data_IF_068337257637
#
_entry.id   IF_068337257637
#
_cell.length_a   1.000
_cell.length_b   1.000
_cell.length_c   1.000
_cell.angle_alpha   90.00
_cell.angle_beta   90.00
_cell.angle_gamma   90.00
#
_symmetry.space_group_name_H-M   'P 1'
#
loop_
_entity.id
_entity.type
_entity.pdbx_description
1 polymer ?
#
# COMPACT_ATOMS: atom_id res chain seq x y z
N UNK A 1 -0.68 -32.08 21.08
CA UNK A 1 -1.15 -31.01 21.32
C UNK A 1 -0.35 -29.47 21.48
N UNK A 2 0.84 -29.59 20.73
CA UNK A 2 1.97 -28.48 20.83
C UNK A 2 1.75 -28.13 19.16
N UNK A 3 1.62 -29.03 18.02
CA UNK A 3 1.08 -28.69 16.91
C UNK A 3 0.17 -27.47 16.59
N UNK A 4 -1.06 -27.47 17.62
CA UNK A 4 -2.18 -26.87 17.29
C UNK A 4 -1.71 -25.25 17.66
N UNK A 5 -0.75 -24.48 17.62
CA UNK A 5 -0.99 -23.46 17.93
C UNK A 5 -0.39 -22.60 16.82
N UNK A 6 -1.80 -21.82 16.34
CA UNK A 6 -1.64 -21.01 14.88
C UNK A 6 -1.04 -20.55 15.08
N UNK A 7 -0.59 -19.32 16.29
CA UNK A 7 0.40 -18.03 16.37
C UNK A 7 1.62 -18.48 16.08
N UNK A 8 2.08 -19.21 16.46
CA UNK A 8 3.62 -20.05 15.96
C UNK A 8 3.98 -20.14 14.44
N UNK A 9 2.89 -20.40 13.75
CA UNK A 9 2.73 -20.66 12.92
C UNK A 9 2.99 -19.19 11.74
N UNK A 10 2.02 -18.55 12.68
CA UNK A 10 1.85 -17.28 11.72
C UNK A 10 3.28 -16.32 11.94
N UNK A 11 3.50 -16.31 13.26
CA UNK A 11 5.10 -15.88 13.86
C UNK A 11 6.53 -16.51 12.83
N UNK A 12 6.52 -17.40 12.80
CA UNK A 12 7.35 -18.30 11.67
C UNK A 12 6.72 -18.25 10.54
N UNK A 13 5.75 -17.68 9.83
CA UNK A 13 5.91 -17.18 8.11
C UNK A 13 6.49 -15.87 7.86
N UNK A 14 6.47 -14.72 9.60
CA UNK A 14 6.90 -13.59 9.50
C UNK A 14 8.49 -13.48 9.33
N UNK A 15 8.72 -14.53 10.06
CA UNK A 15 10.39 -14.79 9.89
C UNK A 15 11.02 -15.18 8.54
N UNK A 16 10.41 -15.98 7.80
CA UNK A 16 10.64 -16.74 6.87
C UNK A 16 10.18 -15.29 5.75
N UNK A 17 8.89 -14.39 5.79
CA UNK A 17 8.87 -13.29 5.04
C UNK A 17 10.32 -12.22 5.21
N UNK A 18 11.06 -12.20 6.49
CA UNK A 18 12.07 -11.06 6.26
C UNK A 18 13.61 -11.70 5.83
N UNK A 19 13.44 -13.37 6.02
CA UNK A 19 14.48 -13.79 5.46
C UNK A 19 14.21 -14.38 3.77
N UNK A 20 13.20 -13.49 3.22
CA UNK A 20 12.98 -13.42 1.51
C UNK A 20 13.25 -14.96 1.20
N UNK A 21 11.83 -15.88 2.00
CA UNK A 21 11.77 -17.54 1.92
C UNK A 21 10.55 -17.56 1.78
N UNK A 22 9.86 -16.86 0.68
CA UNK A 22 8.17 -16.70 0.49
C UNK A 22 7.37 -17.71 0.41
N UNK A 23 8.28 -18.87 0.05
CA UNK A 23 7.59 -20.41 -0.46
C UNK A 23 7.69 -20.99 1.43
N UNK A 24 8.69 -20.67 1.89
CA UNK A 24 8.73 -21.08 3.68
C UNK A 24 7.55 -20.68 4.28
N UNK A 25 7.32 -19.23 4.10
CA UNK A 25 6.79 -18.41 4.89
C UNK A 25 4.90 -18.88 4.60
N UNK A 26 5.01 -18.90 3.27
CA UNK A 26 3.69 -19.70 2.17
C UNK A 26 3.10 -21.28 3.37
N UNK A 27 3.89 -22.16 3.74
CA UNK A 27 3.50 -22.90 3.90
C UNK A 27 3.72 -23.25 5.34
N UNK A 28 4.13 -22.67 6.05
CA UNK A 28 4.13 -21.90 7.36
C UNK A 28 2.56 -21.07 8.07
N UNK A 29 2.41 -20.33 7.17
CA UNK A 29 1.10 -19.60 7.22
C UNK A 29 0.07 -20.89 6.85
N UNK A 30 -0.34 -21.46 6.19
CA UNK A 30 -1.13 -22.29 5.19
C UNK A 30 -1.09 -23.82 6.26
N UNK A 31 -0.25 -23.72 7.50
CA UNK A 31 -0.09 -24.72 8.74
C UNK A 31 -1.74 -23.89 9.84
N UNK A 32 -0.83 -22.87 9.90
CA UNK A 32 -1.68 -21.79 11.02
C UNK A 32 -3.28 -22.00 10.28
N UNK A 33 -3.36 -21.40 9.00
CA UNK A 33 -4.70 -21.37 8.57
C UNK A 33 -5.63 -22.88 8.41
N UNK A 34 -4.79 -24.38 8.29
CA UNK A 34 -5.22 -25.60 8.55
C UNK A 34 -6.06 -25.69 9.92
N UNK A 35 -5.67 -25.13 10.57
CA UNK A 35 -5.43 -25.30 11.96
C UNK A 35 -6.76 -24.45 12.70
N UNK A 36 -6.54 -22.93 12.09
CA UNK A 36 -7.91 -22.31 12.19
C UNK A 36 -9.32 -22.26 11.41
N UNK A 37 -8.91 -22.75 10.13
CA UNK A 37 -10.34 -23.15 9.45
C UNK A 37 -10.78 -24.59 10.12
N UNK A 38 -10.02 -25.34 10.95
CA UNK A 38 -11.05 -26.46 11.65
C UNK A 38 -11.98 -26.07 12.40
N UNK A 39 -11.42 -25.00 13.40
CA UNK A 39 -12.10 -24.59 14.66
C UNK A 39 -13.53 -23.30 14.27
N UNK A 40 -13.41 -23.15 12.58
CA UNK A 40 -14.33 -22.47 12.09
C UNK A 40 -15.50 -23.18 11.58
N UNK A 41 -16.95 -23.57 12.72
CA UNK A 41 -18.10 -24.29 12.48
C UNK A 41 -18.17 -24.47 10.51
N UNK A 42 -18.93 -25.34 10.15
CA UNK A 42 -19.38 -25.22 8.73
C UNK A 42 -20.45 -24.43 8.80
N UNK A 43 -20.26 -23.38 7.74
CA UNK A 43 -21.57 -22.23 7.22
C UNK A 43 -21.54 -21.25 7.99
N UNK A 44 -20.39 -21.16 8.55
CA UNK A 44 -20.06 -19.66 9.42
C UNK A 44 -19.98 -18.62 7.75
N UNK A 45 -21.23 -17.69 8.57
CA UNK A 45 -20.77 -16.32 8.09
C UNK A 45 -21.10 -15.13 8.58
N UNK A 46 -20.15 -15.50 10.27
CA UNK A 46 -20.22 -14.34 10.54
C UNK A 46 -18.32 -13.81 10.56
N UNK A 47 -18.24 -12.71 11.53
CA UNK A 47 -16.95 -11.83 11.16
C UNK A 47 -16.19 -12.47 12.43
N UNK A 48 -14.84 -12.70 11.85
CA UNK A 48 -13.29 -12.89 13.17
C UNK A 48 -12.66 -11.28 12.99
N UNK A 49 -13.60 -10.42 14.12
CA UNK A 49 -12.92 -9.08 14.06
C UNK A 49 -11.87 -9.35 15.29
N UNK A 50 -10.82 -8.23 15.11
CA UNK A 50 -9.26 -8.36 15.41
C UNK A 50 -9.38 -8.10 17.27
N UNK A 51 -10.38 -7.40 17.49
CA UNK A 51 -10.78 -6.83 18.78
C UNK A 51 -9.99 -7.82 19.79
N UNK A 52 -10.97 -9.16 19.51
CA UNK A 52 -10.55 -10.50 20.38
C UNK A 52 -9.89 -10.84 20.53
N UNK A 53 -8.95 -10.97 21.09
CA UNK A 53 -7.18 -11.88 21.44
C UNK A 53 -7.46 -13.18 20.54
N UNK A 54 -8.20 -14.12 20.82
CA UNK A 54 -8.27 -15.69 20.32
C UNK A 54 -8.47 -15.20 19.05
N UNK A 55 -9.15 -14.89 18.29
CA UNK A 55 -9.08 -14.41 16.51
C UNK A 55 -7.78 -13.96 16.01
N UNK A 56 -6.72 -13.05 16.50
CA UNK A 56 -5.53 -12.72 16.29
C UNK A 56 -4.45 -13.51 15.52
N UNK A 57 -4.32 -14.52 15.85
CA UNK A 57 -3.50 -16.05 15.54
C UNK A 57 -4.10 -16.03 14.30
N UNK A 58 -5.20 -16.54 13.62
CA UNK A 58 -5.88 -16.62 12.84
C UNK A 58 -5.72 -15.20 11.33
N UNK A 59 -5.96 -14.13 11.56
CA UNK A 59 -6.00 -13.14 11.22
C UNK A 59 -4.36 -12.80 10.78
N UNK A 60 -3.43 -13.08 11.66
CA UNK A 60 -1.64 -12.94 11.54
C UNK A 60 -1.80 -13.84 10.34
N UNK A 61 -1.81 -15.39 10.58
CA UNK A 61 -1.99 -16.68 9.62
C UNK A 61 -2.20 -16.22 7.73
N UNK A 62 -3.45 -15.46 7.85
CA UNK A 62 -3.85 -15.01 7.07
C UNK A 62 -3.12 -14.12 6.44
N UNK A 63 -3.27 -12.56 7.02
CA UNK A 63 -2.42 -11.88 6.82
C UNK A 63 -0.70 -12.28 5.62
N UNK A 64 -0.41 -12.92 6.91
CA UNK A 64 1.02 -13.81 6.15
C UNK A 64 0.77 -14.83 5.01
N UNK A 65 -0.03 -15.54 4.94
CA UNK A 65 -0.32 -15.83 3.75
C UNK A 65 -0.66 -15.02 2.43
N UNK A 66 -1.03 -13.49 2.72
CA UNK A 66 -1.23 -12.65 1.83
C UNK A 66 -0.14 -12.32 1.36
N UNK A 67 0.71 -12.20 1.91
CA UNK A 67 1.85 -11.32 1.76
C UNK A 67 2.78 -12.54 1.04
N UNK A 68 3.08 -13.71 1.54
CA UNK A 68 3.57 -14.67 0.76
C UNK A 68 3.10 -14.91 -0.39
N UNK A 69 1.75 -14.95 -0.94
CA UNK A 69 1.74 -15.09 -2.08
C UNK A 69 1.84 -13.79 -2.93
N UNK A 70 1.78 -12.48 -2.51
CA UNK A 70 2.23 -11.42 -3.01
C UNK A 70 3.53 -11.58 -3.05
N UNK A 71 4.75 -11.92 -2.79
CA UNK A 71 5.92 -12.24 -3.22
C UNK A 71 6.45 -13.62 -3.95
N UNK A 72 5.35 -13.88 -4.32
CA UNK A 72 5.86 -15.62 -4.71
C UNK A 72 5.01 -15.42 -6.06
N UNK A 73 4.26 -14.03 -6.81
CA UNK A 73 3.50 -13.59 -7.74
C UNK A 73 2.12 -14.15 -8.07
N UNK A 74 1.68 -14.56 -6.94
CA UNK A 74 0.58 -15.59 -7.05
C UNK A 74 -0.57 -14.66 -6.76
N UNK A 75 -1.13 -13.72 -7.53
CA UNK A 75 -1.48 -12.38 -7.13
C UNK A 75 -2.94 -12.99 -7.37
N UNK A 76 -3.82 -13.93 -7.88
CA UNK A 76 -4.92 -14.42 -7.63
C UNK A 76 -5.05 -14.69 -6.06
N UNK A 77 -4.76 -15.56 -5.86
CA UNK A 77 -4.36 -16.18 -4.51
C UNK A 77 -4.40 -15.07 -3.42
N UNK A 78 -3.29 -14.11 -3.85
CA UNK A 78 -3.57 -13.26 -2.67
C UNK A 78 -4.76 -12.40 -2.77
N UNK A 79 -5.42 -11.94 -3.86
CA UNK A 79 -6.52 -11.07 -3.86
C UNK A 79 -7.92 -11.95 -3.05
N UNK A 80 -7.92 -13.33 -3.46
CA UNK A 80 -8.96 -14.10 -2.54
C UNK A 80 -8.51 -13.70 -1.08
N UNK A 81 -7.46 -14.05 -0.37
CA UNK A 81 -7.17 -14.04 0.75
C UNK A 81 -7.28 -12.56 1.06
N UNK A 82 -7.05 -11.51 0.72
CA UNK A 82 -7.18 -10.16 0.64
C UNK A 82 -8.76 -9.63 0.96
N UNK A 83 -9.28 -10.41 -0.10
CA UNK A 83 -11.18 -10.41 0.23
C UNK A 83 -11.57 -11.17 1.39
N UNK A 84 -10.98 -12.53 1.36
CA UNK A 84 -11.74 -13.38 3.00
C UNK A 84 -11.00 -12.51 4.29
N UNK A 85 -10.08 -11.74 4.06
CA UNK A 85 -9.66 -11.03 5.34
C UNK A 85 -10.06 -9.84 5.95
N UNK A 86 -10.85 -9.53 5.03
CA UNK A 86 -11.70 -7.87 5.16
C UNK A 86 -12.91 -8.36 5.18
N UNK A 87 -13.71 -9.29 4.33
CA UNK A 87 -15.08 -10.09 5.36
C UNK A 87 -15.34 -10.61 6.68
N UNK A 88 -13.62 -11.32 6.93
CA UNK A 88 -13.61 -11.49 8.32
C UNK A 88 -13.37 -10.04 9.29
N UNK A 89 -12.98 -8.90 9.21
CA UNK A 89 -12.50 -8.02 9.99
C UNK A 89 -12.32 -6.93 9.09
N UNK A 90 -13.41 -6.46 8.98
CA UNK A 90 -13.65 -5.31 7.62
C UNK A 90 -12.62 -4.01 8.71
N UNK A 91 -12.81 -3.70 9.82
CA UNK A 91 -11.74 -2.68 10.02
C UNK A 91 -10.28 -2.89 9.95
N UNK A 92 -9.27 -3.97 8.96
CA UNK A 92 -8.65 -4.34 8.44
C UNK A 92 -7.62 -3.76 9.45
N UNK A 93 -7.40 -4.20 10.67
CA UNK A 93 -6.23 -3.71 11.50
C UNK A 93 -4.59 -4.37 11.13
N UNK A 94 -4.82 -5.36 9.75
CA UNK A 94 -3.46 -5.30 9.19
C UNK A 94 -2.93 -4.37 8.04
N UNK A 95 -4.08 -3.85 7.24
CA UNK A 95 -3.81 -2.89 6.17
C UNK A 95 -3.82 -3.96 5.09
N UNK A 96 -4.86 -5.01 5.11
CA UNK A 96 -4.98 -5.81 3.58
C UNK A 96 -5.09 -5.14 2.66
N UNK A 97 -6.29 -4.46 2.73
CA UNK A 97 -6.78 -3.04 1.49
C UNK A 97 -5.65 -2.85 0.50
N UNK A 98 -4.49 -1.97 1.57
CA UNK A 98 -3.39 -1.58 0.52
C UNK A 98 -3.16 -2.34 -0.19
N UNK A 99 -2.96 -3.48 -0.49
CA UNK A 99 -2.47 -4.85 -1.29
C UNK A 99 -3.53 -4.59 -2.18
N UNK A 100 -4.42 -4.91 -2.15
CA UNK A 100 -5.62 -5.37 -3.07
C UNK A 100 -5.72 -4.43 -4.66
N UNK A 101 -5.32 -3.31 -4.89
CA UNK A 101 -4.86 -2.69 -6.03
C UNK A 101 -4.21 -3.00 -6.81
N UNK A 102 -2.84 -2.57 -6.34
CA UNK A 102 -1.61 -3.33 -7.15
C UNK A 102 -2.10 -5.02 -7.39
N UNK A 103 -2.14 -5.90 -6.84
CA UNK A 103 -2.83 -7.38 -7.08
C UNK A 103 -3.65 -7.08 -7.81
N UNK A 104 -4.64 -6.28 -7.94
CA UNK A 104 -5.71 -6.37 -9.27
C UNK A 104 -5.30 -5.75 -10.43
N UNK A 105 -4.47 -5.02 -10.34
CA UNK A 105 -3.47 -4.46 -11.63
C UNK A 105 -2.60 -5.63 -12.22
N UNK A 106 -2.05 -6.30 -11.72
CA UNK A 106 -1.01 -7.51 -11.75
C UNK A 106 -2.21 -8.26 -12.27
N UNK A 107 -3.12 -9.19 -12.28
CA UNK A 107 -4.50 -9.77 -12.82
C UNK A 107 -4.72 -9.31 -13.97
N UNK A 108 -4.33 -7.75 -14.06
CA UNK A 108 -5.33 -7.22 -15.47
C UNK A 108 -6.87 -6.84 -15.16
N UNK A 109 -6.98 -6.99 -13.97
CA UNK A 109 -8.44 -6.24 -13.58
C UNK A 109 -8.72 -5.13 -13.41
N UNK A 110 -8.61 -4.68 -14.33
CA UNK A 110 -8.12 -2.61 -13.97
C UNK A 110 -9.92 -2.47 -14.06
N UNK A 111 -10.52 -2.12 -14.31
CA UNK A 111 -12.00 -2.10 -13.67
C UNK A 111 -12.14 -1.85 -12.31
N UNK A 112 -11.38 -3.08 -11.37
CA UNK A 112 -11.73 -3.06 -10.84
C UNK A 112 -10.67 -2.54 -9.53
N UNK A 113 -9.52 -2.46 -9.92
CA UNK A 113 -8.33 -1.78 -9.66
C UNK A 113 -8.82 -0.64 -9.32
N UNK A 114 -9.47 0.19 -10.65
CA UNK A 114 -9.86 1.81 -10.49
C UNK A 114 -10.82 2.19 -9.52
N UNK A 115 -11.69 1.43 -8.97
CA UNK A 115 -12.50 0.81 -7.87
C UNK A 115 -11.84 1.75 -6.97
N UNK A 116 -11.08 0.49 -6.27
CA UNK A 116 -10.10 0.43 -5.17
C UNK A 116 -9.60 1.43 -4.75
N UNK A 117 -8.74 1.77 -6.29
CA UNK A 117 -7.86 2.80 -5.87
C UNK A 117 -8.20 4.55 -5.99
N UNK A 118 -9.20 4.72 -6.74
CA UNK A 118 -10.39 5.97 -6.46
C UNK A 118 -10.85 6.08 -5.13
N UNK A 119 -11.40 5.27 -4.27
CA UNK A 119 -12.34 4.93 -3.23
C UNK A 119 -10.94 5.44 -2.34
N UNK A 120 -10.08 4.57 -2.25
CA UNK A 120 -9.27 5.39 -1.28
C UNK A 120 -7.85 5.63 -1.56
N UNK A 121 -7.64 6.50 -2.48
CA UNK A 121 -5.77 7.60 -2.85
C UNK A 121 -5.56 8.50 -1.90
N UNK A 122 -6.86 9.20 -1.52
CA UNK A 122 -6.51 9.83 -0.41
C UNK A 122 -6.58 9.26 0.80
N UNK A 123 -6.69 8.44 1.52
CA UNK A 123 -6.31 7.70 2.96
C UNK A 123 -4.94 6.90 2.37
N UNK A 124 -4.38 6.62 1.39
CA UNK A 124 -3.12 5.95 1.12
C UNK A 124 -2.40 6.62 -0.10
N UNK A 125 -1.24 6.68 0.13
CA UNK A 125 -0.59 7.77 -1.17
C UNK A 125 -0.03 6.43 -2.15
N UNK A 126 0.22 5.85 -1.83
CA UNK A 126 1.09 4.51 -2.75
C UNK A 126 -0.46 4.59 -4.19
N UNK A 127 -1.38 4.78 -3.37
CA UNK A 127 -2.75 4.47 -4.66
C UNK A 127 -2.67 5.76 -5.60
N UNK A 128 -2.20 6.61 -5.24
CA UNK A 128 -2.03 7.47 -6.19
C UNK A 128 -1.59 7.19 -7.40
N UNK A 129 0.21 6.64 -6.95
CA UNK A 129 0.45 6.35 -8.12
C UNK A 129 0.12 4.74 -9.02
N UNK A 130 -0.50 4.31 -8.41
CA UNK A 130 -0.46 3.21 -9.33
C UNK A 130 -2.37 3.30 -10.24
N UNK A 131 -2.96 4.24 -10.01
CA UNK A 131 -4.06 4.84 -10.47
C UNK A 131 -3.56 5.97 -11.73
N UNK A 132 -2.54 6.20 -11.51
CA UNK A 132 -1.86 7.26 -12.34
C UNK A 132 -1.09 5.95 -13.59
N UNK A 133 -0.40 4.87 -13.38
CA UNK A 133 -0.15 3.90 -13.84
C UNK A 133 -1.31 3.53 -14.42
N UNK A 134 -2.48 2.75 -13.83
CA UNK A 134 -3.93 2.45 -14.70
C UNK A 134 -3.84 3.67 -15.67
N UNK A 135 -4.30 4.86 -15.44
CA UNK A 135 -4.49 5.82 -16.66
C UNK A 135 -4.16 5.71 -17.45
N UNK A 136 -2.11 5.96 -17.19
CA UNK A 136 -1.10 5.54 -18.53
C UNK A 136 -1.35 4.18 -19.42
N UNK A 137 -1.66 3.48 -19.33
CA UNK A 137 -1.95 2.23 -19.50
C UNK A 137 -3.11 2.30 -20.53
N UNK A 138 -4.29 2.83 -19.68
CA UNK A 138 -5.35 3.34 -20.64
C UNK A 138 -5.25 4.14 -21.74
N UNK A 139 -4.23 4.81 -21.66
CA UNK A 139 -3.97 5.93 -22.79
C UNK A 139 -4.37 7.58 -22.54
N UNK A 140 -5.15 7.62 -20.74
CA UNK A 140 -5.53 8.59 -20.54
C UNK A 140 -4.71 9.65 -19.89
N UNK A 141 -3.64 10.14 -20.68
CA UNK A 141 -2.41 11.12 -20.08
C UNK A 141 -2.78 12.03 -19.21
N UNK A 142 -3.46 12.64 -19.29
CA UNK A 142 -4.05 13.96 -18.56
C UNK A 142 -3.98 13.67 -17.08
N UNK A 143 -5.47 12.34 -17.17
CA UNK A 143 -5.89 11.60 -15.68
C UNK A 143 -4.58 11.19 -14.95
N UNK A 144 -3.42 10.24 -15.48
CA UNK A 144 -2.51 9.95 -15.56
C UNK A 144 -1.55 11.00 -14.72
N UNK A 145 -1.23 12.12 -15.59
CA UNK A 145 -0.85 13.13 -15.37
C UNK A 145 -1.25 14.19 -13.71
N UNK A 146 -2.38 13.85 -13.42
CA UNK A 146 -3.20 14.48 -12.11
C UNK A 146 -2.95 13.67 -11.35
N UNK A 147 -3.14 11.94 -11.21
CA UNK A 147 -2.66 11.14 -10.75
C UNK A 147 -1.56 11.03 -9.83
N UNK A 148 -0.65 11.35 -10.78
CA UNK A 148 1.14 11.46 -10.14
C UNK A 148 1.20 12.46 -9.96
N UNK A 149 0.79 13.94 -10.15
CA UNK A 149 0.89 14.70 -9.20
C UNK A 149 0.52 14.63 -7.79
N UNK A 150 -0.86 13.89 -7.57
CA UNK A 150 -1.08 14.42 -6.17
C UNK A 150 -0.24 12.87 -5.61
N UNK A 151 0.13 11.95 -6.13
CA UNK A 151 0.91 10.96 -5.35
C UNK A 151 2.39 11.94 -5.17
N UNK A 152 3.07 12.84 -6.11
CA UNK A 152 4.21 13.33 -5.78
C UNK A 152 3.90 14.29 -4.59
N UNK A 153 2.64 14.78 -4.74
CA UNK A 153 2.29 15.56 -3.37
C UNK A 153 2.31 14.81 -1.80
N UNK A 154 1.64 13.30 -2.02
CA UNK A 154 1.01 12.62 -0.99
C UNK A 154 2.00 11.99 -0.38
N UNK A 155 3.20 11.71 -1.27
CA UNK A 155 4.93 11.22 -0.91
C UNK A 155 5.79 11.13 -2.01
N UNK A 156 6.55 11.50 -1.90
CA UNK A 156 7.29 12.32 -2.92
C UNK A 156 8.56 11.34 -2.72
N UNK A 157 8.78 10.29 -1.83
CA UNK A 157 9.62 9.57 -1.77
C UNK A 157 9.62 8.08 -2.81
N UNK A 158 8.30 8.02 -2.99
CA UNK A 158 8.04 6.65 -4.21
C UNK A 158 8.14 7.39 -5.28
N UNK A 159 8.08 8.90 -5.81
CA UNK A 159 8.29 9.48 -7.10
C UNK A 159 9.91 9.72 -7.15
N UNK A 160 10.88 9.68 -6.11
CA UNK A 160 12.46 9.88 -5.96
C UNK A 160 12.46 8.06 -6.41
N UNK A 161 12.27 6.86 -6.16
CA UNK A 161 12.29 6.18 -5.98
C UNK A 161 12.55 5.62 -7.55
N UNK A 162 11.21 5.71 -7.86
CA UNK A 162 10.81 5.58 -9.26
C UNK A 162 11.49 6.06 -10.70
N UNK A 163 12.09 7.29 -10.06
CA UNK A 163 13.27 7.88 -11.07
C UNK A 163 14.12 7.84 -10.70
N UNK A 164 14.40 7.10 -10.33
CA UNK A 164 16.21 5.93 -9.95
C UNK A 164 16.80 6.45 -8.23
N UNK A 165 16.91 7.43 -7.46
CA UNK A 165 16.91 7.78 -6.18
C UNK A 165 16.40 6.49 -5.59
N UNK A 166 16.78 5.33 -5.25
CA UNK A 166 16.67 4.22 -4.45
C UNK A 166 16.84 4.63 -2.87
N UNK A 167 17.73 5.39 -2.50
CA UNK A 167 17.49 5.91 -1.06
C UNK A 167 17.26 7.43 -1.02
N UNK A 168 16.02 8.02 -0.92
CA UNK A 168 15.73 9.33 -0.82
C UNK A 168 15.76 9.70 0.48
N UNK A 169 16.72 11.20 0.68
CA UNK A 169 17.06 11.44 1.82
C UNK A 169 16.04 11.92 2.55
N UNK A 170 15.37 11.55 3.96
CA UNK A 170 14.18 12.19 4.53
C UNK A 170 14.48 13.28 4.75
N UNK A 171 13.21 13.98 4.42
CA UNK A 171 12.82 16.01 4.79
C UNK A 171 12.78 15.78 6.25
N UNK A 172 12.75 16.87 6.52
CA UNK A 172 12.78 17.38 7.81
C UNK A 172 11.11 18.18 8.07
N UNK A 173 10.38 17.17 7.31
CA UNK A 173 8.55 18.27 6.97
C UNK A 173 7.65 17.29 7.85
N UNK A 174 6.44 17.25 7.83
CA UNK A 174 5.79 16.73 8.75
C UNK A 174 4.75 16.01 7.16
N UNK A 175 4.54 14.81 7.78
CA UNK A 175 4.18 13.43 7.12
C UNK A 175 2.95 12.78 7.88
N UNK A 176 2.00 12.83 6.34
CA UNK A 176 0.85 12.15 6.81
C UNK A 176 1.27 10.38 7.39
N UNK A 177 0.12 9.77 7.71
CA UNK A 177 0.42 8.14 7.83
C UNK A 177 0.99 7.66 6.78
N UNK A 178 0.84 7.70 5.56
CA UNK A 178 1.51 7.23 4.39
C UNK A 178 2.65 7.94 3.07
N UNK A 179 2.86 9.25 4.39
CA UNK A 179 3.59 10.25 3.30
C UNK A 179 5.10 10.13 3.50
N UNK A 180 5.26 9.08 4.70
CA UNK A 180 7.24 9.13 4.69
C UNK A 180 7.84 8.38 3.95
N UNK A 181 9.19 8.10 4.41
CA UNK A 181 10.05 7.20 3.51
C UNK A 181 10.07 5.55 3.64
N UNK A 182 9.60 5.43 4.95
CA UNK A 182 8.96 3.77 4.91
C UNK A 182 8.18 3.01 4.24
N UNK A 183 7.22 3.99 4.28
CA UNK A 183 5.77 4.18 2.94
C UNK A 183 6.69 3.38 1.70
N UNK A 184 7.63 4.39 1.47
CA UNK A 184 7.98 4.43 0.13
C UNK A 184 8.69 3.27 -0.24
N UNK A 185 9.92 2.91 0.59
CA UNK A 185 10.67 1.68 0.68
C UNK A 185 9.84 -0.19 0.68
N UNK A 186 8.77 0.02 1.37
CA UNK A 186 7.92 -0.99 1.91
C UNK A 186 7.70 -1.07 0.73
N UNK A 187 6.74 -0.46 -0.38
CA UNK A 187 5.75 0.21 -1.25
C UNK A 187 6.96 -0.55 -2.66
N UNK A 188 8.10 0.06 -3.13
CA UNK A 188 8.92 -0.09 -3.89
C UNK A 188 9.54 -1.62 -3.41
N UNK A 189 10.15 -2.20 -2.25
CA UNK A 189 10.40 -3.30 -2.69
C UNK A 189 9.13 -4.64 -2.31
N UNK A 190 8.01 -4.29 -2.90
CA UNK A 190 7.07 -5.12 -3.04
C UNK A 190 6.66 -5.13 -4.65
N UNK A 191 6.77 -3.99 -4.97
CA UNK A 191 5.82 -3.27 -6.39
C UNK A 191 6.82 -2.90 -6.83
N UNK A 192 8.46 -3.02 -6.89
CA UNK A 192 9.34 -2.77 -7.98
C UNK A 192 8.74 -3.83 -9.67
N UNK A 193 8.64 -5.01 -9.26
CA UNK A 193 8.32 -5.76 -10.40
C UNK A 193 7.02 -5.42 -11.49
N UNK A 194 5.98 -4.53 -11.05
CA UNK A 194 5.29 -4.28 -10.98
C UNK A 194 5.45 -2.92 -12.20
N UNK A 195 6.17 -1.85 -11.74
CA UNK A 195 6.67 -0.72 -12.51
C UNK A 195 7.92 -1.23 -13.27
N UNK A 196 8.74 -2.17 -13.53
CA UNK A 196 9.56 -3.12 -13.89
C UNK A 196 8.92 -3.37 -15.81
N UNK A 197 7.69 -3.56 -15.50
CA UNK A 197 7.15 -4.27 -16.87
C UNK A 197 6.51 -2.81 -17.24
N UNK A 198 6.44 -2.17 -16.99
CA UNK A 198 5.89 -0.66 -18.02
C UNK A 198 7.45 0.54 -17.82
N UNK A 199 8.44 0.27 -18.31
CA UNK A 199 9.65 1.51 -18.55
C UNK A 199 9.01 2.94 -18.89
N UNK A 200 8.04 2.60 -20.08
CA UNK A 200 7.20 3.75 -20.42
C UNK A 200 6.90 4.85 -19.36
N UNK A 201 5.89 4.26 -18.44
CA UNK A 201 5.66 4.62 -17.32
C UNK A 201 6.67 5.22 -16.64
N UNK A 202 7.55 4.56 -16.46
CA UNK A 202 8.46 5.03 -15.81
C UNK A 202 9.04 6.60 -16.21
N UNK A 203 9.49 6.10 -17.29
CA UNK A 203 10.03 7.68 -18.11
C UNK A 203 8.91 8.75 -18.50
N UNK A 204 7.70 8.65 -17.99
CA UNK A 204 6.58 9.52 -18.11
C UNK A 204 6.25 10.04 -16.81
N UNK A 205 6.68 9.49 -15.66
CA UNK A 205 6.64 9.53 -13.89
C UNK A 205 7.89 10.59 -14.14
N UNK A 206 9.21 10.37 -14.68
CA UNK A 206 10.43 11.04 -14.50
C UNK A 206 10.66 12.38 -15.12
N UNK A 207 9.90 12.09 -16.14
CA UNK A 207 9.88 13.53 -17.19
C UNK A 207 8.44 14.55 -16.49
N UNK A 208 7.72 14.02 -15.91
CA UNK A 208 6.52 14.80 -15.20
C UNK A 208 6.70 15.31 -13.56
N UNK A 209 7.76 14.68 -13.27
CA UNK A 209 8.41 14.70 -11.85
C UNK A 209 9.57 16.14 -11.78
N UNK A 210 9.63 16.35 -12.78
CA UNK A 210 11.06 16.88 -13.16
C UNK A 210 10.31 18.38 -14.15
N UNK A 211 9.11 18.59 -14.38
CA UNK A 211 8.56 19.56 -15.41
C UNK A 211 8.30 20.55 -14.51
N UNK A 212 9.00 21.56 -15.10
CA UNK A 212 9.36 23.22 -14.39
C UNK A 212 7.71 23.43 -13.33
N UNK A 213 7.03 23.11 -13.82
CA UNK A 213 5.41 23.70 -13.03
C UNK A 213 5.18 22.68 -11.85
N UNK A 214 5.87 21.43 -11.91
CA UNK A 214 5.70 20.16 -11.20
C UNK A 214 6.65 20.58 -9.93
N UNK A 215 7.88 21.14 -10.04
CA UNK A 215 8.79 21.23 -9.39
C UNK A 215 8.71 22.64 -8.63
N UNK A 216 7.63 23.81 -9.35
CA UNK A 216 7.40 24.84 -8.26
C UNK A 216 6.37 23.99 -7.38
N UNK A 217 5.09 23.45 -7.89
CA UNK A 217 4.43 23.17 -7.06
C UNK A 217 4.52 22.23 -6.05
N UNK A 218 5.65 21.44 -5.96
CA UNK A 218 5.99 20.32 -5.15
C UNK A 218 7.00 21.10 -3.46
N UNK A 219 7.62 22.41 -4.59
CA UNK A 219 8.68 23.19 -3.47
C UNK A 219 7.32 24.15 -2.65
N UNK A 220 6.14 24.40 -3.27
CA UNK A 220 5.33 25.37 -2.55
C UNK A 220 4.28 24.18 -1.51
N UNK A 221 4.48 22.97 -1.60
CA UNK A 221 3.71 21.67 -0.58
C UNK A 221 4.51 21.52 0.35
N UNK A 222 6.25 21.71 -0.14
CA UNK A 222 6.90 21.20 0.69
C UNK A 222 7.15 22.39 2.14
N UNK A 223 7.10 23.83 1.37
CA UNK A 223 7.15 24.62 2.11
C UNK A 223 5.80 24.56 3.12
N UNK A 224 4.90 24.06 2.62
CA UNK A 224 3.64 24.27 3.82
C UNK A 224 3.53 23.22 4.73
N UNK A 225 4.40 21.92 4.43
CA UNK A 225 5.01 20.81 5.44
C UNK A 225 5.98 21.58 6.24
N UNK A 226 7.06 22.01 5.91
CA UNK A 226 7.88 22.87 6.86
C UNK A 226 7.29 24.15 8.02
N UNK A 227 6.68 24.34 7.04
CA UNK A 227 5.59 25.33 8.18
C UNK A 227 4.54 24.66 9.25
N UNK A 228 4.27 23.54 9.12
CA UNK A 228 3.23 22.80 10.01
C UNK A 228 3.92 21.75 10.96
N UNK A 229 5.40 21.95 10.78
CA UNK A 229 6.58 21.29 11.75
C UNK A 229 6.74 22.53 12.45
N UNK A 230 6.89 23.71 12.01
CA UNK A 230 7.41 24.63 13.33
C UNK A 230 5.99 25.18 14.49
N UNK A 231 4.38 25.56 13.37
CA UNK A 231 3.18 25.64 13.97
C UNK A 231 2.64 24.90 15.25
N UNK A 232 2.13 25.72 16.27
CA UNK A 232 1.48 25.04 17.52
C UNK A 232 0.27 25.73 17.52
N UNK A 233 -0.10 26.92 16.80
CA UNK A 233 -1.71 27.08 16.72
C UNK A 233 -2.53 26.62 15.54
N UNK A 234 -3.40 25.30 16.40
CA UNK A 234 -4.74 25.15 15.67
C UNK A 234 -5.42 25.92 14.37
N UNK A 235 -5.04 27.12 14.48
CA UNK A 235 -6.29 28.02 13.05
C UNK A 235 -5.21 28.06 12.21
N UNK A 236 -3.70 28.52 12.56
CA UNK A 236 -2.71 28.43 11.48
C UNK A 236 -2.62 27.09 11.14
N UNK A 237 -2.32 26.47 11.58
CA UNK A 237 -2.19 25.13 11.04
C UNK A 237 -3.58 24.68 9.89
N UNK A 238 -4.85 24.40 10.71
CA UNK A 238 -5.82 24.16 9.44
C UNK A 238 -5.51 25.45 8.15
N UNK A 239 -5.28 26.37 8.31
CA UNK A 239 -4.95 27.26 7.22
C UNK A 239 -3.83 27.55 5.98
N UNK A 240 -2.93 26.63 6.90
CA UNK A 240 -1.79 25.42 5.71
C UNK A 240 -2.46 24.37 5.09
N UNK A 241 -2.99 23.63 6.36
CA UNK A 241 -3.59 22.57 5.85
C UNK A 241 -4.46 23.13 4.12
N UNK A 242 -5.16 23.40 3.94
CA UNK A 242 -6.04 24.42 3.13
C UNK A 242 -5.65 24.98 2.19
N UNK A 243 -4.47 24.71 2.11
CA UNK A 243 -3.51 25.71 1.17
C UNK A 243 -2.83 24.88 0.47
N UNK A 244 -2.22 23.93 1.36
CA UNK A 244 -1.73 22.60 0.22
C UNK A 244 -2.67 21.74 0.12
N UNK A 245 -4.24 21.72 0.08
CA UNK A 245 -4.76 20.97 -0.18
C UNK A 245 -5.13 21.83 -1.76
N UNK A 246 -5.43 23.07 -1.55
CA UNK A 246 -5.19 23.91 -3.35
C UNK A 246 -4.14 23.57 -4.09
N UNK A 247 -3.05 23.09 -3.85
CA UNK A 247 -1.92 22.55 -4.51
C UNK A 247 -1.66 21.42 -5.29
N UNK A 248 -3.14 20.89 -4.74
CA UNK A 248 -3.13 19.58 -4.71
C UNK A 248 -4.15 19.10 -5.91
N UNK A 249 -5.08 20.29 -5.93
CA UNK A 249 -6.04 20.24 -7.15
C UNK A 249 -5.55 20.60 -8.39
#
# INVERSE_FOLDING_TARGET
QENDFIDVHAHLAYVFLEQNAPRKALNAALKGLAIGNRLIPEGFSGRIIWIHPDNRPFLRALYAAILANAHLQRHQDAIMLIEKILDYNPEDNHGARWLLGPELLRTGAHEQARHILQEHADEFSPYWYELGLLHFLNGELVKAATAFRRGFAANTYIAEILCGNLHPFPLAVWHNFSGGPDTAEDYYATYHPLWGQYPEALLFVNWLYNHSSVLHERAEIIKCAEMLMQEDDFEICESILRQQEKLRE
#
